data_IF_508273786727
#
_entry.id   IF_508273786727
#
_cell.length_a   1.000
_cell.length_b   1.000
_cell.length_c   1.000
_cell.angle_alpha   90.00
_cell.angle_beta   90.00
_cell.angle_gamma   90.00
#
_symmetry.space_group_name_H-M   'P 1'
#
loop_
_entity.id
_entity.type
_entity.pdbx_description
1 polymer ?
#
# COMPACT_ATOMS: atom_id res chain seq x y z
N UNK A 1 -8.41 12.64 10.38
CA UNK A 1 -9.15 11.23 10.51
C UNK A 1 -8.66 10.20 9.83
N UNK A 2 -8.14 9.27 10.50
CA UNK A 2 -6.91 8.61 10.24
C UNK A 2 -7.27 7.18 10.11
N UNK A 3 -6.52 6.51 9.05
CA UNK A 3 -6.61 5.40 7.93
C UNK A 3 -7.46 4.21 9.34
N UNK A 4 -7.32 4.17 10.75
CA UNK A 4 -7.46 3.33 11.52
C UNK A 4 -9.10 3.60 11.62
N UNK A 5 -9.76 4.85 11.49
CA UNK A 5 -11.15 5.51 11.98
C UNK A 5 -12.05 4.35 10.63
N UNK A 6 -11.27 4.18 9.68
CA UNK A 6 -11.69 3.93 8.58
C UNK A 6 -12.25 2.20 8.72
N UNK A 7 -11.46 1.86 9.31
CA UNK A 7 -11.14 -0.09 9.06
C UNK A 7 -12.57 -0.59 9.94
N UNK A 8 -12.76 0.59 10.92
CA UNK A 8 -13.66 0.09 12.45
C UNK A 8 -15.11 -0.19 12.03
N UNK A 9 -15.50 -0.30 10.64
CA UNK A 9 -16.75 -0.71 10.09
C UNK A 9 -17.25 -1.02 8.71
N UNK A 10 -16.55 -2.59 9.06
CA UNK A 10 -16.42 -3.34 7.46
C UNK A 10 -17.35 -4.06 7.76
N UNK A 11 -18.54 -4.53 7.06
CA UNK A 11 -19.32 -5.50 6.95
C UNK A 11 -18.14 -6.09 5.83
N UNK A 12 -18.47 -7.84 5.07
CA UNK A 12 -17.59 -8.06 4.12
C UNK A 12 -18.42 -7.40 2.79
N UNK A 13 -17.81 -6.13 2.14
CA UNK A 13 -18.31 -6.13 1.23
C UNK A 13 -18.58 -6.46 -0.15
N UNK A 14 -18.95 -6.77 -1.24
CA UNK A 14 -18.84 -7.00 -2.27
C UNK A 14 -17.87 -6.11 -3.09
N UNK A 15 -17.05 -6.64 -3.81
CA UNK A 15 -16.63 -5.32 -4.72
C UNK A 15 -18.18 -4.57 -5.80
N UNK A 16 -17.77 -3.40 -6.29
CA UNK A 16 -18.63 -2.49 -6.76
C UNK A 16 -19.03 -2.92 -8.47
N UNK A 17 -18.19 -3.62 -8.96
CA UNK A 17 -18.15 -4.25 -10.02
C UNK A 17 -19.60 -5.44 -9.75
N UNK A 18 -18.68 -5.89 -9.10
CA UNK A 18 -19.85 -7.86 -8.66
C UNK A 18 -21.57 -7.02 -8.09
N UNK A 19 -21.49 -5.78 -7.82
CA UNK A 19 -22.47 -4.99 -7.52
C UNK A 19 -23.71 -4.74 -8.35
N UNK A 20 -22.73 -4.60 -9.72
CA UNK A 20 -23.13 -3.89 -11.13
C UNK A 20 -23.62 -2.55 -10.77
N UNK A 21 -23.25 -1.83 -9.39
CA UNK A 21 -23.61 -0.27 -9.56
C UNK A 21 -23.45 0.46 -10.52
N UNK A 22 -24.30 1.47 -10.75
CA UNK A 22 -23.63 2.49 -11.86
C UNK A 22 -23.87 3.91 -11.17
N UNK A 23 -23.04 4.87 -11.78
CA UNK A 23 -22.60 6.37 -11.06
C UNK A 23 -22.85 7.52 -12.51
N UNK A 24 -24.00 8.00 -11.53
CA UNK A 24 -24.29 9.38 -12.73
C UNK A 24 -23.65 10.30 -12.08
N UNK A 25 -22.57 10.76 -13.36
CA UNK A 25 -22.07 12.15 -13.09
C UNK A 25 -23.24 13.32 -13.86
N UNK A 26 -23.01 14.47 -13.39
CA UNK A 26 -23.78 15.32 -13.76
C UNK A 26 -22.95 16.76 -13.62
N UNK A 27 -22.96 17.14 -15.24
CA UNK A 27 -21.89 18.11 -15.04
C UNK A 27 -22.83 19.50 -15.56
N UNK A 28 -22.81 20.37 -14.54
CA UNK A 28 -23.33 21.82 -14.61
C UNK A 28 -22.96 22.83 -15.93
N UNK A 29 -23.26 23.45 -16.85
CA UNK A 29 -22.93 23.58 -18.03
C UNK A 29 -23.10 25.04 -17.43
N UNK A 30 -22.35 26.21 -17.73
CA UNK A 30 -22.32 27.52 -17.72
C UNK A 30 -23.52 28.23 -18.57
N UNK A 31 -24.41 29.04 -17.96
CA UNK A 31 -25.29 29.90 -18.90
C UNK A 31 -26.86 29.30 -18.63
N UNK A 32 -27.34 28.46 -17.40
CA UNK A 32 -28.17 27.98 -17.01
C UNK A 32 -29.07 26.95 -18.11
N UNK A 33 -27.86 26.20 -18.87
CA UNK A 33 -28.12 25.27 -20.09
C UNK A 33 -28.55 24.12 -18.64
N UNK A 34 -29.53 23.06 -19.81
CA UNK A 34 -29.66 21.92 -18.86
C UNK A 34 -28.79 20.82 -18.76
N UNK A 35 -28.31 20.36 -17.67
CA UNK A 35 -27.26 19.89 -17.26
C UNK A 35 -26.92 18.67 -17.78
N UNK A 36 -25.43 18.18 -18.25
CA UNK A 36 -25.26 17.38 -18.98
C UNK A 36 -25.19 16.19 -17.78
N UNK A 37 -25.97 14.52 -18.23
CA UNK A 37 -25.89 13.50 -17.48
C UNK A 37 -24.97 12.26 -18.18
N UNK A 38 -23.82 11.92 -17.61
CA UNK A 38 -23.38 10.33 -18.06
C UNK A 38 -23.69 9.20 -16.90
N UNK A 39 -24.17 8.61 -17.40
CA UNK A 39 -24.38 7.02 -16.58
C UNK A 39 -22.98 6.12 -16.96
N UNK A 40 -22.44 5.46 -15.99
CA UNK A 40 -21.47 4.88 -15.94
C UNK A 40 -21.39 3.74 -15.13
N UNK A 41 -21.10 2.74 -15.97
CA UNK A 41 -20.29 1.38 -14.37
C UNK A 41 -19.42 2.16 -13.62
N UNK A 42 -19.30 1.50 -12.33
CA UNK A 42 -18.75 2.29 -10.76
C UNK A 42 -17.01 1.95 -11.67
N UNK A 43 -17.27 0.51 -12.29
CA UNK A 43 -15.45 0.69 -13.15
C UNK A 43 -15.05 1.16 -14.17
N UNK A 44 -15.93 2.29 -14.82
CA UNK A 44 -15.50 2.98 -16.09
C UNK A 44 -15.29 4.52 -15.12
N UNK A 45 -15.37 4.69 -13.82
CA UNK A 45 -15.07 5.79 -13.62
C UNK A 45 -13.88 6.33 -13.44
N UNK A 46 -12.84 5.39 -13.22
CA UNK A 46 -11.24 6.03 -13.15
C UNK A 46 -10.66 6.56 -14.95
N UNK A 47 -11.57 5.94 -16.08
CA UNK A 47 -11.50 6.36 -17.25
C UNK A 47 -11.91 7.55 -17.65
N UNK A 48 -12.91 8.11 -16.63
CA UNK A 48 -14.08 9.13 -17.17
C UNK A 48 -13.42 11.20 -16.89
N UNK A 49 -12.91 11.52 -17.93
CA UNK A 49 -12.92 12.86 -17.50
C UNK A 49 -13.63 13.67 -16.83
N UNK A 50 -13.14 14.30 -15.47
CA UNK A 50 -14.17 14.54 -15.03
C UNK A 50 -13.74 16.74 -15.22
N UNK A 51 -14.50 17.54 -15.28
CA UNK A 51 -14.70 18.93 -15.11
C UNK A 51 -15.06 19.26 -13.56
N UNK A 52 -14.22 20.20 -13.13
CA UNK A 52 -14.66 21.25 -12.08
C UNK A 52 -16.12 21.70 -11.81
N UNK A 53 -16.42 21.15 -10.79
CA UNK A 53 -18.06 21.02 -10.24
C UNK A 53 -18.76 19.90 -10.58
N UNK A 54 -18.13 19.03 -11.88
CA UNK A 54 -19.35 17.46 -12.13
C UNK A 54 -19.59 17.16 -10.63
N UNK A 55 -21.33 16.46 -10.38
CA UNK A 55 -21.76 15.44 -9.26
C UNK A 55 -21.88 14.52 -9.61
N UNK A 56 -21.40 13.76 -8.86
CA UNK A 56 -21.25 11.89 -8.55
C UNK A 56 -22.60 11.36 -7.87
N UNK A 57 -23.11 10.90 -8.11
CA UNK A 57 -24.29 10.24 -7.78
C UNK A 57 -24.51 8.24 -8.07
N UNK A 58 -24.37 7.53 -6.70
CA UNK A 58 -24.44 6.69 -6.97
C UNK A 58 -25.32 6.03 -6.79
N UNK A 59 -25.85 5.43 -8.49
CA UNK A 59 -27.37 4.38 -8.30
C UNK A 59 -27.04 3.34 -8.09
N UNK A 60 -28.03 3.33 -6.79
CA UNK A 60 -28.53 1.71 -6.55
C UNK A 60 -28.85 1.22 -7.01
N UNK A 61 -28.75 -0.28 -7.61
CA UNK A 61 -30.11 -1.50 -8.01
C UNK A 61 -31.45 -1.53 -7.73
N UNK A 62 -32.50 -1.39 -8.42
CA UNK A 62 -33.49 -1.65 -7.98
C UNK A 62 -33.61 -2.82 -6.73
N UNK A 63 -33.02 -4.37 -6.94
CA UNK A 63 -32.61 -5.50 -6.61
C UNK A 63 -31.38 -5.35 -5.12
N UNK A 64 -30.66 -4.17 -5.23
CA UNK A 64 -29.29 -4.06 -4.40
C UNK A 64 -30.35 -3.45 -2.56
N UNK A 65 -30.48 -4.45 -1.86
CA UNK A 65 -30.88 -4.35 -1.12
C UNK A 65 -29.48 -3.77 0.33
N UNK A 66 -29.32 -2.55 0.57
CA UNK A 66 -29.35 -2.40 1.72
C UNK A 66 -27.28 -2.84 1.95
N UNK A 67 -26.13 -2.95 0.70
CA UNK A 67 -25.30 -3.35 1.12
C UNK A 67 -23.67 -2.25 0.89
N UNK A 68 -23.64 -2.05 2.13
CA UNK A 68 -21.85 -1.05 2.50
C UNK A 68 -21.02 -1.12 1.52
N UNK A 69 -21.01 -0.63 0.48
CA UNK A 69 -19.99 -0.63 -0.32
C UNK A 69 -18.52 0.29 0.01
N UNK A 70 -17.48 0.20 -0.48
CA UNK A 70 -16.44 0.74 -0.65
C UNK A 70 -16.04 1.35 -2.07
N UNK A 71 -16.17 2.99 -2.45
CA UNK A 71 -15.34 3.72 -3.39
C UNK A 71 -13.88 4.04 -2.87
N UNK A 72 -13.23 4.05 -3.42
CA UNK A 72 -12.30 4.64 -3.16
C UNK A 72 -11.86 4.45 -1.67
N UNK A 73 -11.13 5.54 -0.78
CA UNK A 73 -11.23 5.52 0.57
C UNK A 73 -12.42 6.06 1.16
N UNK A 74 -13.53 5.87 0.94
CA UNK A 74 -14.72 6.12 1.11
C UNK A 74 -16.01 4.84 1.65
N UNK A 75 -16.32 4.72 2.65
CA UNK A 75 -17.20 3.97 3.34
C UNK A 75 -18.48 4.18 2.49
N UNK A 76 -18.99 3.42 1.38
CA UNK A 76 -20.50 4.55 1.25
C UNK A 76 -21.70 3.19 1.76
N UNK A 77 -22.35 3.84 2.75
CA UNK A 77 -23.70 3.45 3.33
C UNK A 77 -24.63 3.66 2.15
N UNK A 78 -25.03 3.18 1.01
CA UNK A 78 -26.20 3.29 0.43
C UNK A 78 -27.62 2.94 1.62
N UNK A 79 -28.00 4.14 2.11
CA UNK A 79 -29.53 3.85 1.96
C UNK A 79 -30.58 3.54 1.23
N UNK A 80 -31.56 2.74 1.65
CA UNK A 80 -32.42 2.68 0.37
C UNK A 80 -33.38 3.77 -0.27
N UNK A 81 -33.22 3.99 -1.07
CA UNK A 81 -33.40 5.23 -2.45
C UNK A 81 -33.06 6.45 -2.28
N UNK A 82 -31.85 6.70 -1.36
CA UNK A 82 -30.62 8.00 -1.56
C UNK A 82 -29.56 7.67 -2.16
N UNK A 83 -29.32 8.45 -3.14
CA UNK A 83 -27.96 8.63 -4.22
C UNK A 83 -26.90 9.55 -2.89
N UNK A 84 -25.27 9.02 -3.08
CA UNK A 84 -24.46 9.34 -2.35
C UNK A 84 -23.82 10.70 -3.80
N UNK A 85 -23.86 11.97 -2.98
CA UNK A 85 -23.36 13.37 -3.67
C UNK A 85 -22.09 13.21 -3.22
N UNK A 86 -20.69 12.99 -4.76
CA UNK A 86 -20.07 13.22 -4.18
C UNK A 86 -18.84 14.27 -5.02
N UNK A 87 -18.48 15.45 -4.28
CA UNK A 87 -17.80 16.73 -5.14
C UNK A 87 -16.71 15.59 -6.01
N UNK A 88 -16.55 16.71 -7.14
CA UNK A 88 -15.54 15.62 -8.06
C UNK A 88 -14.39 15.86 -8.27
N UNK A 89 -13.98 17.04 -7.73
CA UNK A 89 -12.95 17.51 -7.73
C UNK A 89 -11.59 17.07 -6.20
N UNK A 90 -11.97 16.03 -5.86
CA UNK A 90 -11.36 15.41 -5.31
C UNK A 90 -11.08 13.68 -5.50
N UNK A 91 -11.58 13.61 -6.67
CA UNK A 91 -11.05 12.63 -7.52
C UNK A 91 -9.40 12.26 -8.00
N UNK A 92 -8.71 13.12 -8.63
CA UNK A 92 -7.63 13.09 -9.04
C UNK A 92 -6.77 13.88 -8.68
N UNK A 93 -5.36 13.52 -8.50
CA UNK A 93 -4.62 14.59 -8.69
C UNK A 93 -3.03 14.76 -9.39
N UNK A 94 -2.65 15.89 -10.11
CA UNK A 94 -2.44 15.43 -10.96
C UNK A 94 -0.60 15.83 -10.60
N UNK A 95 0.23 15.02 -10.85
CA UNK A 95 1.59 14.69 -10.62
C UNK A 95 2.53 14.42 -11.50
N UNK A 96 3.73 14.97 -11.90
CA UNK A 96 4.36 14.17 -13.06
C UNK A 96 3.74 14.43 -14.19
N UNK A 97 2.97 15.28 -14.59
CA UNK A 97 2.30 15.04 -15.84
C UNK A 97 1.23 13.72 -15.74
N UNK A 98 1.00 12.81 -15.34
CA UNK A 98 0.29 11.69 -14.71
C UNK A 98 -1.62 12.44 -13.72
N UNK A 99 -2.54 11.53 -14.07
CA UNK A 99 -3.40 11.78 -12.91
C UNK A 99 -3.96 10.97 -12.71
N UNK A 100 -3.72 11.08 -11.29
CA UNK A 100 -3.34 9.86 -10.26
C UNK A 100 -5.43 9.80 -9.93
N UNK A 101 -5.71 8.82 -9.39
CA UNK A 101 -6.81 8.54 -8.69
C UNK A 101 -6.34 8.65 -7.46
N UNK A 102 -7.39 9.56 -6.48
CA UNK A 102 -7.35 9.80 -5.03
C UNK A 102 -7.29 8.58 -4.10
N UNK A 103 -7.94 7.90 -4.42
CA UNK A 103 -8.37 6.91 -4.03
C UNK A 103 -7.47 5.91 -4.03
N UNK A 104 -6.42 5.94 -4.72
CA UNK A 104 -5.53 4.60 -5.16
C UNK A 104 -4.08 5.37 -4.23
N UNK A 105 -4.07 6.82 -4.25
CA UNK A 105 -3.13 7.64 -3.33
C UNK A 105 -3.07 6.70 -2.18
N UNK A 106 -4.58 7.45 -1.79
CA UNK A 106 -4.80 6.61 -0.08
C UNK A 106 -4.30 5.68 0.17
N UNK A 107 -4.72 4.45 -0.60
CA UNK A 107 -4.14 3.02 -0.08
C UNK A 107 -2.73 2.90 0.01
N UNK A 108 -1.86 4.12 -0.23
CA UNK A 108 -0.34 4.14 0.38
C UNK A 108 -0.03 4.34 1.61
N UNK A 109 -1.53 4.79 2.46
CA UNK A 109 -1.30 5.48 3.95
C UNK A 109 -1.24 6.20 4.48
N UNK A 110 -1.39 7.26 3.18
CA UNK A 110 -1.09 8.87 3.36
C UNK A 110 -2.01 9.56 1.84
N UNK A 111 -2.24 10.93 2.45
CA UNK A 111 -2.71 11.83 0.63
C UNK A 111 -2.15 12.21 -0.29
N UNK A 112 -2.84 12.36 -1.49
CA UNK A 112 -1.82 13.00 -2.27
C UNK A 112 -0.33 14.20 -2.18
N UNK A 113 -1.19 14.92 -0.44
CA UNK A 113 -0.17 16.42 -0.17
C UNK A 113 1.31 15.20 0.14
N UNK A 114 1.39 14.03 0.64
CA UNK A 114 2.48 13.29 1.06
C UNK A 114 3.08 12.51 0.29
N UNK A 115 2.85 12.36 -1.01
CA UNK A 115 3.18 11.42 -2.03
C UNK A 115 4.31 11.35 -2.58
N UNK A 116 5.02 13.10 -3.00
CA UNK A 116 6.39 13.34 -3.43
C UNK A 116 6.90 13.01 -2.25
N UNK A 117 6.93 13.70 -1.13
CA UNK A 117 8.17 13.63 -0.40
C UNK A 117 8.41 12.57 0.21
N UNK A 118 7.37 11.54 0.29
CA UNK A 118 7.28 10.29 1.13
C UNK A 118 8.67 9.47 0.19
N UNK A 119 7.94 9.16 -1.25
CA UNK A 119 8.64 8.77 -2.01
C UNK A 119 10.27 9.31 -2.09
N UNK A 120 10.23 10.10 -2.07
CA UNK A 120 11.77 10.93 -2.39
C UNK A 120 12.47 10.54 -1.03
N UNK A 121 12.02 10.60 0.15
CA UNK A 121 12.22 9.78 1.58
C UNK A 121 12.87 8.18 1.29
N UNK A 122 11.27 7.20 0.63
CA UNK A 122 11.77 5.84 0.70
C UNK A 122 13.61 6.16 -0.54
N UNK A 123 13.44 6.70 -1.31
CA UNK A 123 14.62 6.54 -2.57
C UNK A 123 15.83 6.90 -2.03
N UNK A 124 15.85 8.27 -0.87
CA UNK A 124 17.24 8.76 -0.66
C UNK A 124 17.20 7.65 0.65
N UNK A 125 16.61 6.88 1.47
CA UNK A 125 16.90 6.03 2.49
C UNK A 125 17.60 4.48 1.86
N UNK A 126 16.75 4.01 0.58
CA UNK A 126 17.10 3.02 -0.12
C UNK A 126 18.71 3.02 -0.65
N UNK A 127 19.01 4.30 -1.14
CA UNK A 127 19.98 4.66 -1.93
C UNK A 127 21.17 4.66 -0.46
N UNK A 128 21.01 4.70 1.01
CA UNK A 128 21.50 5.13 1.69
C UNK A 128 22.05 3.38 2.29
N UNK A 129 20.86 3.06 2.51
CA UNK A 129 20.87 1.56 3.07
C UNK A 129 21.20 0.17 2.35
N UNK A 130 20.72 0.49 1.36
CA UNK A 130 21.16 -0.48 0.08
C UNK A 130 21.56 -0.79 -0.47
N UNK A 131 21.88 0.69 -0.97
CA UNK A 131 23.61 1.23 -2.12
C UNK A 131 22.17 0.66 -3.57
N UNK A 132 21.48 2.14 -3.64
CA UNK A 132 20.65 1.16 -4.95
C UNK A 132 21.48 2.29 -6.18
N UNK A 133 21.71 1.54 -6.86
CA UNK A 133 22.18 2.49 -8.45
C UNK A 133 21.91 1.95 -9.80
N UNK A 134 21.53 3.04 -10.48
CA UNK A 134 21.07 3.01 -12.01
C UNK A 134 20.74 2.03 -12.88
N UNK A 135 21.47 1.13 -12.99
CA UNK A 135 21.95 -0.48 -13.82
C UNK A 135 21.07 -1.70 -13.06
N UNK A 136 20.94 -1.54 -11.61
CA UNK A 136 20.25 -2.76 -10.46
C UNK A 136 18.66 -3.03 -11.48
N UNK A 137 18.40 -4.07 -10.75
CA UNK A 137 17.08 -5.13 -10.57
C UNK A 137 16.74 -4.14 -9.50
N UNK A 138 15.56 -3.73 -9.62
CA UNK A 138 15.13 -3.32 -8.07
C UNK A 138 13.43 -3.87 -7.85
N UNK A 139 13.14 -4.58 -6.85
CA UNK A 139 11.94 -5.22 -6.59
C UNK A 139 11.24 -4.31 -5.48
N UNK A 140 10.28 -3.71 -5.69
CA UNK A 140 9.25 -3.01 -4.35
C UNK A 140 8.35 -3.56 -4.34
N UNK A 141 7.79 -4.47 -3.12
CA UNK A 141 6.90 -4.84 -2.46
C UNK A 141 5.56 -4.04 -1.88
N UNK A 142 4.62 -4.55 -2.30
CA UNK A 142 3.45 -2.92 -1.62
C UNK A 142 3.62 -1.88 -2.70
N UNK A 143 4.02 -2.15 -3.80
CA UNK A 143 4.24 -0.31 -4.57
C UNK A 143 3.06 0.64 -4.58
N UNK A 144 1.86 -0.01 -4.38
CA UNK A 144 0.39 0.52 -4.60
C UNK A 144 0.23 0.97 -5.67
N UNK A 145 -0.18 2.37 -5.89
CA UNK A 145 -0.10 3.24 -7.37
C UNK A 145 1.19 3.39 -7.92
N UNK A 146 2.51 3.11 -7.28
CA UNK A 146 3.43 3.37 -7.95
C UNK A 146 4.42 4.92 -7.15
N UNK A 147 4.50 4.45 -5.75
CA UNK A 147 4.73 6.05 -5.45
C UNK A 147 6.23 6.65 -5.03
N UNK A 148 6.95 5.31 -5.09
CA UNK A 148 8.62 4.80 -5.58
C UNK A 148 9.26 5.07 -6.77
N UNK A 149 8.45 4.41 -7.36
CA UNK A 149 8.26 4.43 -8.87
C UNK A 149 8.76 5.72 -9.28
N UNK A 150 7.68 6.76 -9.15
CA UNK A 150 7.78 7.93 -9.92
C UNK A 150 8.90 8.07 -9.62
N UNK A 151 9.52 8.30 -8.54
CA UNK A 151 11.28 8.67 -8.07
C UNK A 151 12.38 8.01 -8.88
N UNK A 152 11.81 7.23 -9.50
CA UNK A 152 12.98 5.96 -10.12
C UNK A 152 12.67 6.40 -11.72
N UNK A 153 12.15 7.29 -11.89
CA UNK A 153 11.89 7.15 -13.66
C UNK A 153 13.33 7.57 -14.26
N UNK A 154 13.93 8.99 -13.91
CA UNK A 154 14.91 9.86 -14.28
C UNK A 154 16.51 9.58 -13.45
N UNK A 155 16.04 8.09 -12.52
CA UNK A 155 17.18 7.77 -11.52
C UNK A 155 17.38 6.28 -12.34
N UNK A 156 16.97 5.44 -12.50
CA UNK A 156 17.03 4.06 -13.32
C UNK A 156 17.56 4.43 -14.70
N UNK A 157 18.89 3.77 -14.67
CA UNK A 157 18.98 3.54 -16.68
C UNK A 157 18.31 2.64 -17.54
N UNK A 158 18.47 2.89 -18.39
CA UNK A 158 17.60 1.74 -19.55
C UNK A 158 17.74 0.08 -19.05
N UNK A 159 19.40 0.13 -18.59
CA UNK A 159 19.49 -1.22 -18.37
C UNK A 159 19.16 -1.71 -16.89
N UNK A 160 18.72 -0.79 -15.82
CA UNK A 160 18.13 -0.89 -14.69
C UNK A 160 16.24 -1.74 -14.95
N UNK A 161 16.02 -2.02 -14.35
CA UNK A 161 14.69 -2.39 -13.87
C UNK A 161 13.85 -2.54 -13.07
N UNK A 162 12.70 -2.34 -12.81
CA UNK A 162 11.76 -1.73 -11.85
C UNK A 162 10.63 -3.04 -11.65
N UNK A 163 10.30 -3.98 -10.71
CA UNK A 163 9.16 -4.53 -10.75
C UNK A 163 8.46 -3.98 -9.36
N UNK A 164 7.06 -3.61 -9.49
CA UNK A 164 6.57 -3.30 -8.75
C UNK A 164 5.55 -4.35 -8.62
N UNK A 165 5.01 -4.50 -7.06
CA UNK A 165 4.43 -6.10 -6.64
C UNK A 165 3.05 -5.60 -5.96
N UNK A 166 1.78 -5.83 -5.74
CA UNK A 166 1.11 -5.29 -5.14
C UNK A 166 -0.32 -6.25 -5.04
N UNK A 167 -1.19 -6.20 -3.95
CA UNK A 167 -2.65 -7.12 -4.29
C UNK A 167 -3.37 -6.00 -4.14
N UNK A 168 -3.11 -5.02 -4.76
CA UNK A 168 -4.29 -3.91 -4.98
C UNK A 168 -4.48 -4.09 -6.30
N UNK A 169 -5.71 -4.45 -6.77
CA UNK A 169 -5.97 -4.77 -7.90
C UNK A 169 -6.09 -3.40 -9.20
N UNK A 170 -6.56 -2.67 -8.82
CA UNK A 170 -6.79 -1.32 -9.59
C UNK A 170 -5.70 -0.37 -9.38
N UNK A 171 -4.65 -0.50 -8.10
CA UNK A 171 -3.66 0.02 -8.35
C UNK A 171 -2.33 -0.30 -9.86
N UNK A 172 -2.06 -1.87 -9.82
CA UNK A 172 -1.39 -2.67 -10.32
C UNK A 172 -2.09 -2.18 -12.13
N UNK A 173 -3.32 -1.91 -12.07
CA UNK A 173 -3.87 -2.19 -13.28
C UNK A 173 -3.53 -0.60 -13.62
N UNK A 174 -3.94 0.50 -13.15
CA UNK A 174 -3.02 1.76 -13.29
C UNK A 174 -2.22 2.01 -13.60
N UNK A 175 -0.95 1.70 -12.81
CA UNK A 175 0.24 1.41 -13.01
C UNK A 175 0.47 0.66 -15.11
N UNK A 176 0.35 -0.21 -14.95
CA UNK A 176 0.24 -0.96 -16.21
C UNK A 176 -0.38 -0.04 -17.69
N UNK A 177 -1.19 0.82 -17.45
CA UNK A 177 -1.99 1.61 -18.13
C UNK A 177 -1.11 2.95 -18.69
N UNK A 178 -0.94 3.11 -17.55
CA UNK A 178 -0.38 4.79 -17.57
C UNK A 178 1.45 5.07 -17.66
N UNK A 179 1.67 3.56 -16.51
CA UNK A 179 3.11 3.94 -16.33
C UNK A 179 4.26 3.15 -17.47
N UNK A 180 3.62 1.79 -17.68
CA UNK A 180 4.62 1.19 -18.05
C UNK A 180 4.91 1.30 -19.99
N UNK A 181 3.70 1.76 -20.34
CA UNK A 181 3.70 2.41 -21.79
C UNK A 181 5.13 3.62 -21.82
N UNK A 182 5.26 4.05 -20.79
CA UNK A 182 6.27 5.57 -21.44
C UNK A 182 7.85 4.66 -20.49
N UNK A 183 7.73 4.00 -19.60
CA UNK A 183 8.69 3.70 -19.06
C UNK A 183 8.67 2.20 -19.05
N UNK A 184 9.19 1.48 -20.04
CA UNK A 184 9.16 0.36 -20.87
C UNK A 184 10.09 -0.50 -19.55
N UNK A 185 11.14 -0.35 -18.83
CA UNK A 185 11.98 -0.52 -18.07
C UNK A 185 10.93 -0.99 -16.58
N UNK A 186 10.09 -0.51 -16.44
CA UNK A 186 8.89 -0.37 -15.03
C UNK A 186 8.21 -1.24 -15.65
N UNK A 187 7.79 -2.74 -14.97
CA UNK A 187 6.68 -3.36 -14.70
C UNK A 187 6.14 -3.79 -13.42
N UNK A 188 4.63 -3.93 -13.27
CA UNK A 188 3.91 -3.66 -12.21
C UNK A 188 3.02 -5.15 -12.42
N UNK A 189 2.59 -5.81 -11.24
CA UNK A 189 2.29 -7.49 -11.26
C UNK A 189 1.25 -7.42 -9.93
N UNK A 190 0.13 -7.62 -10.42
CA UNK A 190 -0.71 -7.76 -9.23
C UNK A 190 -0.50 -9.64 -8.39
N UNK A 191 -0.68 -9.69 -7.38
CA UNK A 191 -0.83 -10.74 -6.24
C UNK A 191 -2.04 -10.70 -6.24
N UNK A 192 -2.91 -11.88 -6.35
CA UNK A 192 -4.30 -11.71 -6.33
C UNK A 192 -4.19 -13.01 -4.47
N UNK A 193 -3.45 -12.24 -3.57
CA UNK A 193 -3.60 -12.74 -2.53
C UNK A 193 -4.29 -12.15 -1.72
N UNK A 194 -5.04 -13.17 -0.53
CA UNK A 194 -6.32 -12.06 0.69
C UNK A 194 -5.16 -11.56 1.35
N UNK A 195 -5.53 -10.36 1.56
CA UNK A 195 -5.66 -9.47 2.60
C UNK A 195 -6.78 -8.65 3.12
N UNK A 196 -7.03 -8.86 4.01
CA UNK A 196 -8.32 -8.45 4.98
C UNK A 196 -8.89 -6.85 4.72
N UNK A 197 -7.58 -5.89 5.02
CA UNK A 197 -7.56 -4.81 4.30
C UNK A 197 -7.23 -4.47 2.90
N UNK A 198 -6.92 -4.76 2.26
CA UNK A 198 -6.21 -4.53 0.54
C UNK A 198 -6.40 -5.65 -0.48
N UNK A 199 -6.74 -6.75 0.01
CA UNK A 199 -7.63 -7.68 -1.36
C UNK A 199 -8.66 -8.51 -0.43
N UNK A 200 -9.78 -8.10 -0.20
CA UNK A 200 -10.46 -9.11 1.07
C UNK A 200 -11.16 -10.13 -0.10
N UNK A 201 -10.71 -10.17 -1.72
CA UNK A 201 -11.52 -11.14 -2.35
C UNK A 201 -10.48 -11.96 -2.98
N UNK A 202 -9.19 -11.50 -2.34
CA UNK A 202 -8.38 -12.64 -2.88
C UNK A 202 -8.13 -14.10 -2.80
N UNK A 203 -8.14 -14.83 -3.71
CA UNK A 203 -8.23 -16.14 -4.28
C UNK A 203 -7.39 -16.85 -3.72
N UNK A 204 -5.99 -16.37 -3.66
CA UNK A 204 -4.94 -17.18 -3.46
C UNK A 204 -4.52 -17.06 -1.65
N UNK A 205 -3.64 -17.96 -1.14
CA UNK A 205 -3.35 -17.92 0.03
C UNK A 205 -1.84 -16.79 0.01
N UNK A 206 -1.64 -15.96 1.02
CA UNK A 206 -0.52 -15.44 1.08
C UNK A 206 0.71 -16.57 0.82
N UNK A 207 0.76 -17.36 1.34
CA UNK A 207 1.98 -18.65 1.81
C UNK A 207 1.70 -19.19 0.04
N UNK A 208 0.62 -18.97 -0.75
CA UNK A 208 1.04 -19.42 -2.44
C UNK A 208 1.79 -18.27 -3.25
N UNK A 209 1.58 -17.35 -2.88
CA UNK A 209 2.90 -15.93 -3.46
C UNK A 209 4.09 -16.14 -4.12
N UNK A 210 4.39 -15.96 -5.33
CA UNK A 210 5.59 -15.76 -5.69
C UNK A 210 5.85 -14.58 -5.94
N UNK A 211 6.96 -14.37 -5.97
CA UNK A 211 7.50 -13.63 -7.15
C UNK A 211 7.99 -13.30 -8.29
N UNK A 212 7.24 -12.45 -9.19
CA UNK A 212 7.17 -12.63 -10.96
C UNK A 212 8.76 -12.45 -11.62
N UNK A 213 9.71 -12.78 -10.81
CA UNK A 213 11.14 -12.47 -10.96
C UNK A 213 11.93 -14.10 -11.36
N UNK A 214 12.81 -14.27 -11.52
CA UNK A 214 13.69 -15.37 -12.00
C UNK A 214 14.41 -15.60 -10.72
N UNK A 215 14.82 -16.74 -10.57
CA UNK A 215 15.97 -17.31 -8.96
C UNK A 215 17.14 -16.16 -9.20
N UNK A 216 17.89 -15.55 -8.27
CA UNK A 216 18.87 -14.54 -7.92
C UNK A 216 19.51 -13.88 -9.25
N UNK A 217 18.20 -13.45 -9.79
CA UNK A 217 18.12 -11.94 -10.74
C UNK A 217 18.22 -11.06 -10.22
N UNK A 218 17.83 -10.45 -8.80
CA UNK A 218 17.57 -9.00 -8.38
C UNK A 218 18.69 -8.60 -7.45
N UNK A 219 18.71 -7.51 -7.46
CA UNK A 219 19.58 -6.77 -6.94
C UNK A 219 19.66 -6.61 -5.35
N UNK A 220 18.53 -5.47 -5.49
CA UNK A 220 17.87 -4.86 -4.51
C UNK A 220 16.13 -5.54 -4.14
N UNK A 221 15.95 -5.19 -2.98
CA UNK A 221 14.62 -5.59 -3.10
C UNK A 221 13.78 -4.24 -2.15
N UNK A 222 12.95 -3.62 -2.17
CA UNK A 222 12.51 -2.69 -1.21
C UNK A 222 10.87 -2.88 -0.58
N UNK A 223 10.24 -3.01 0.81
CA UNK A 223 9.37 -3.31 1.31
C UNK A 223 9.02 -1.82 2.29
N UNK A 224 7.85 -1.00 1.96
CA UNK A 224 7.56 0.06 2.80
C UNK A 224 6.25 -0.24 3.91
N UNK A 225 6.03 -0.34 5.03
CA UNK A 225 4.70 -1.09 5.76
C UNK A 225 4.04 -1.99 4.89
N UNK A 226 4.76 -2.99 4.76
CA UNK A 226 3.72 -4.57 4.14
C UNK A 226 3.91 -5.64 5.15
N UNK A 227 5.54 -5.53 6.04
CA UNK A 227 5.49 -6.69 7.18
C UNK A 227 4.57 -6.40 8.33
N UNK A 228 4.23 -4.93 8.30
CA UNK A 228 3.23 -4.08 9.48
C UNK A 228 2.10 -4.70 9.38
N UNK A 229 2.08 -5.64 8.52
CA UNK A 229 0.39 -5.87 8.08
C UNK A 229 0.38 -7.37 7.75
N UNK A 230 1.20 -8.32 8.00
CA UNK A 230 1.74 -9.66 8.07
C UNK A 230 1.76 -10.48 9.17
N UNK A 231 1.49 -11.69 9.32
CA UNK A 231 1.60 -12.36 10.63
C UNK A 231 2.89 -12.93 10.09
N UNK A 232 3.60 -13.82 11.16
CA UNK A 232 4.56 -14.59 11.46
C UNK A 232 4.44 -15.27 10.16
N UNK A 233 4.25 -16.67 9.67
CA UNK A 233 4.32 -17.16 8.45
C UNK A 233 3.84 -16.85 7.27
N UNK A 234 3.24 -15.33 7.16
CA UNK A 234 3.50 -14.57 6.04
C UNK A 234 4.80 -14.03 5.66
N UNK A 235 4.99 -13.75 6.86
CA UNK A 235 6.84 -13.17 7.12
C UNK A 235 7.78 -14.29 6.12
N UNK A 236 7.62 -14.97 6.75
CA UNK A 236 9.17 -16.09 7.04
C UNK A 236 8.55 -16.17 5.41
N UNK A 237 7.20 -16.81 4.71
CA UNK A 237 7.31 -16.94 3.43
C UNK A 237 7.93 -15.98 2.47
N UNK A 238 7.50 -14.64 2.58
CA UNK A 238 7.75 -13.78 1.50
C UNK A 238 9.40 -13.36 1.53
N UNK A 239 9.99 -13.70 3.26
CA UNK A 239 11.79 -13.69 3.47
C UNK A 239 12.40 -14.92 2.51
N UNK A 240 11.80 -16.43 2.08
CA UNK A 240 12.11 -17.08 1.55
C UNK A 240 12.03 -16.73 0.44
N UNK A 241 11.27 -15.96 -0.25
CA UNK A 241 10.96 -15.22 -1.57
C UNK A 241 12.12 -15.06 -2.22
N UNK A 242 12.31 -13.60 -1.34
CA UNK A 242 13.47 -13.10 -1.12
C UNK A 242 14.57 -13.39 -0.98
N UNK A 243 15.12 -14.79 -0.51
CA UNK A 243 15.80 -15.38 -0.38
C UNK A 243 16.60 -15.81 -2.26
N UNK A 244 15.35 -16.47 -2.21
CA UNK A 244 15.63 -17.08 -4.12
C UNK A 244 15.82 -16.24 -4.66
N UNK A 245 15.04 -15.16 -4.99
CA UNK A 245 15.36 -13.70 -6.29
C UNK A 245 16.81 -13.10 -6.21
N UNK A 246 16.99 -12.99 -4.89
CA UNK A 246 18.26 -12.12 -4.68
C UNK A 246 19.55 -12.54 -5.28
N UNK A 247 20.15 -11.90 -5.87
CA UNK A 247 21.56 -11.89 -6.06
C UNK A 247 22.48 -12.48 -5.19
N UNK A 248 23.09 -12.87 -4.94
CA UNK A 248 24.22 -13.18 -3.97
C UNK A 248 24.74 -12.28 -3.12
N UNK A 249 25.01 -10.82 -3.80
CA UNK A 249 25.10 -9.34 -3.11
C UNK A 249 23.87 -8.67 -3.09
N UNK A 250 22.71 -9.68 -3.19
CA UNK A 250 21.46 -8.62 -3.16
C UNK A 250 21.09 -8.33 -1.67
N UNK A 251 20.61 -7.26 -1.48
CA UNK A 251 19.96 -6.63 -0.30
C UNK A 251 18.67 -6.11 -0.08
N UNK A 252 17.93 -6.36 0.78
CA UNK A 252 16.31 -6.21 0.76
C UNK A 252 16.21 -4.68 2.16
N UNK A 253 15.66 -3.64 1.74
CA UNK A 253 15.03 -2.90 3.30
C UNK A 253 13.59 -3.23 3.39
N UNK A 254 13.38 -3.46 4.80
CA UNK A 254 11.72 -4.20 4.93
C UNK A 254 11.92 -3.22 6.15
N UNK A 255 10.71 -2.99 6.20
CA UNK A 255 10.15 -2.25 7.70
C UNK A 255 9.35 -2.79 8.38
N UNK A 256 9.50 -2.88 9.59
CA UNK A 256 8.69 -3.06 11.02
C UNK A 256 8.11 -2.33 12.01
N UNK A 257 7.65 -2.73 12.67
CA UNK A 257 7.17 -2.40 13.95
C UNK A 257 8.61 -3.14 14.92
N UNK A 258 9.73 -2.81 15.34
CA UNK A 258 9.89 -3.97 16.04
C UNK A 258 10.10 -2.89 17.67
N UNK A 259 8.99 -3.74 18.53
CA UNK A 259 8.90 -3.43 20.10
C UNK A 259 9.33 -4.17 20.56
N UNK A 260 9.61 -3.01 22.28
CA UNK A 260 9.92 -4.00 23.43
C UNK A 260 9.28 -3.30 24.00
N UNK A 261 9.46 -3.32 25.61
CA UNK A 261 8.62 -2.74 26.87
C UNK A 261 8.95 -1.40 26.62
N UNK A 262 10.12 -1.09 26.38
CA UNK A 262 10.63 0.58 26.68
C UNK A 262 9.94 0.96 25.52
N UNK A 263 10.03 0.61 23.56
CA UNK A 263 9.19 1.16 22.70
C UNK A 263 7.95 0.98 22.68
N UNK A 264 7.11 0.09 23.39
CA UNK A 264 5.55 0.52 23.73
C UNK A 264 4.88 1.26 24.68
N UNK A 265 6.09 1.86 25.45
CA UNK A 265 5.77 2.68 26.55
C UNK A 265 6.10 4.34 26.25
N UNK A 266 7.06 3.88 25.39
CA UNK A 266 7.93 5.53 24.56
C UNK A 266 6.08 5.55 23.48
N UNK A 267 5.82 4.80 22.96
CA UNK A 267 4.61 4.80 21.79
C UNK A 267 3.41 5.29 22.35
N UNK A 268 3.22 5.06 24.11
CA UNK A 268 1.71 5.15 24.33
C UNK A 268 1.79 6.63 24.87
N UNK A 269 3.30 7.29 24.90
CA UNK A 269 3.38 8.44 25.96
C UNK A 269 3.59 9.58 24.86
N UNK A 270 4.17 9.57 23.61
CA UNK A 270 4.94 10.06 22.53
C UNK A 270 3.97 10.88 21.44
N UNK A 271 2.38 10.35 21.02
CA UNK A 271 1.89 11.03 20.22
C UNK A 271 1.97 10.92 19.04
N UNK A 272 3.49 10.01 18.65
CA UNK A 272 4.30 10.46 17.34
C UNK A 272 3.42 9.87 16.23
N UNK A 273 2.63 8.73 16.58
CA UNK A 273 1.67 8.20 15.27
C UNK A 273 -0.08 9.09 15.78
N UNK A 274 -0.62 9.05 14.69
CA UNK A 274 -2.14 9.99 14.63
C UNK A 274 -3.09 8.99 14.74
N UNK A 275 -2.70 7.43 15.29
CA UNK A 275 -2.94 6.16 15.70
C UNK A 275 -2.62 5.50 16.86
N UNK A 276 -3.11 5.12 17.61
CA UNK A 276 -2.44 4.87 18.87
C UNK A 276 -1.65 3.34 18.55
N UNK A 277 -0.43 3.38 18.91
CA UNK A 277 0.40 2.30 18.50
C UNK A 277 0.57 1.48 19.57
N UNK A 278 -0.45 0.74 20.18
CA UNK A 278 -0.66 0.02 21.80
C UNK A 278 0.09 -1.64 21.56
N UNK A 279 -0.37 -2.03 20.09
CA UNK A 279 -0.02 -3.21 20.30
C UNK A 279 0.13 -4.27 21.44
N UNK A 280 -1.30 -4.32 21.74
CA UNK A 280 -1.40 -5.21 23.22
C UNK A 280 -2.03 -6.30 23.03
N UNK A 281 -2.28 -6.69 21.40
CA UNK A 281 -3.38 -8.40 21.30
C UNK A 281 -1.90 -9.57 20.97
N UNK A 282 -1.35 -9.83 21.78
CA UNK A 282 -0.62 -10.93 21.14
C UNK A 282 -1.05 -11.85 20.62
N UNK A 283 0.03 -12.29 19.08
CA UNK A 283 -0.36 -13.34 18.39
C UNK A 283 0.36 -14.31 18.66
N UNK A 284 1.15 -14.59 19.44
CA UNK A 284 2.17 -15.77 19.68
C UNK A 284 3.66 -15.30 19.24
N UNK A 285 4.35 -16.03 19.81
CA UNK A 285 5.92 -15.75 19.67
C UNK A 285 6.30 -14.58 19.54
N UNK A 286 6.58 -13.81 19.99
CA UNK A 286 6.61 -12.21 20.19
C UNK A 286 6.08 -11.33 19.13
N UNK A 287 5.11 -11.72 18.41
CA UNK A 287 4.17 -11.04 17.55
C UNK A 287 2.99 -10.41 18.21
N UNK A 288 2.51 -8.71 18.52
CA UNK A 288 1.64 -8.46 18.33
C UNK A 288 0.63 -7.96 17.43
N UNK A 289 -0.53 -7.44 17.45
CA UNK A 289 -1.34 -6.67 16.99
C UNK A 289 -1.64 -5.66 17.54
N UNK A 290 -1.92 -4.31 16.49
CA UNK A 290 -2.75 -3.34 17.65
C UNK A 290 -4.72 -2.90 17.29
N UNK A 291 -5.15 -4.63 16.84
CA UNK A 291 -6.97 -4.57 17.17
C UNK A 291 -6.67 -6.00 16.96
N UNK A 292 -7.74 -6.66 17.61
CA UNK A 292 -8.13 -7.98 17.78
C UNK A 292 -8.87 -8.82 17.23
N UNK A 293 -9.64 -7.83 16.19
CA UNK A 293 -10.63 -7.49 15.48
C UNK A 293 -10.28 -7.66 13.56
N UNK A 294 -9.06 -6.74 13.76
CA UNK A 294 -8.40 -6.59 12.42
C UNK A 294 -6.61 -6.84 12.30
N UNK A 295 -6.01 -8.12 12.68
CA UNK A 295 -4.40 -8.32 13.64
C UNK A 295 -3.93 -7.36 12.82
N UNK A 296 -3.69 -7.91 11.10
CA UNK A 296 -3.05 -7.25 9.95
C UNK A 296 -3.30 -5.47 9.63
N UNK A 297 -4.01 -5.19 10.86
CA UNK A 297 -4.55 -3.40 10.78
C UNK A 297 -2.60 -2.85 10.89
N UNK A 298 -2.44 -3.74 11.73
CA UNK A 298 -0.96 -3.25 12.21
C UNK A 298 -0.37 -4.15 13.25
N UNK A 299 0.72 -4.82 12.79
CA UNK A 299 1.81 -6.31 13.12
C UNK A 299 3.15 -5.49 13.65
N UNK A 300 2.52 -5.74 14.84
CA UNK A 300 4.63 -5.74 15.83
C UNK A 300 5.52 -6.62 15.90
N UNK A 301 6.54 -7.14 15.98
CA UNK A 301 7.73 -7.75 16.45
C UNK A 301 8.49 -7.68 17.48
N UNK A 302 8.66 -8.58 18.43
CA UNK A 302 9.97 -8.56 19.26
C UNK A 302 11.08 -8.89 18.04
N UNK A 303 12.44 -8.35 18.65
CA UNK A 303 13.42 -8.32 17.69
C UNK A 303 14.24 -10.19 18.13
N UNK A 304 13.15 -10.78 19.00
CA UNK A 304 13.84 -12.05 18.60
C UNK A 304 12.86 -12.71 17.91
N UNK A 305 11.64 -12.61 17.59
CA UNK A 305 10.77 -12.56 16.23
C UNK A 305 11.02 -12.62 15.57
N UNK A 306 11.43 -11.65 15.30
CA UNK A 306 12.67 -10.99 13.79
C UNK A 306 13.63 -11.54 13.49
N UNK A 307 14.75 -12.15 14.57
CA UNK A 307 15.82 -13.07 14.39
C UNK A 307 14.99 -14.50 14.05
N UNK A 308 14.14 -15.14 14.62
CA UNK A 308 13.67 -16.38 14.04
C UNK A 308 13.18 -16.11 12.76
N UNK A 309 12.48 -15.57 12.42
CA UNK A 309 12.36 -15.51 11.12
C UNK A 309 12.82 -15.79 9.58
N UNK A 310 14.09 -14.44 10.54
CA UNK A 310 15.48 -14.35 8.89
C UNK A 310 15.89 -15.63 9.08
N UNK A 311 16.08 -16.18 10.20
CA UNK A 311 16.56 -17.40 10.68
C UNK A 311 16.06 -18.75 9.38
N UNK A 312 14.78 -18.69 9.89
CA UNK A 312 13.91 -19.91 9.62
C UNK A 312 13.78 -19.12 7.61
N UNK A 313 14.14 -18.48 7.48
CA UNK A 313 13.62 -18.26 5.57
C UNK A 313 15.33 -18.15 5.29
N UNK A 314 16.32 -18.57 6.20
CA UNK A 314 17.62 -18.43 5.35
C UNK A 314 18.36 -17.12 5.02
N UNK A 315 18.14 -16.31 5.54
CA UNK A 315 18.27 -14.47 5.59
C UNK A 315 19.05 -14.60 7.38
N UNK A 316 19.75 -13.33 6.85
CA UNK A 316 20.46 -12.50 8.46
C UNK A 316 20.48 -11.44 7.89
N UNK A 317 20.82 -10.50 8.94
CA UNK A 317 20.70 -8.82 9.14
C UNK A 317 21.85 -8.54 8.74
N UNK A 318 22.14 -7.82 7.40
CA UNK A 318 23.53 -7.32 7.26
C UNK A 318 24.01 -6.52 7.93
N UNK A 319 23.27 -5.67 8.65
CA UNK A 319 23.80 -4.58 9.92
C UNK A 319 22.88 -4.36 10.79
N UNK A 320 22.81 -3.67 12.13
CA UNK A 320 21.81 -3.19 12.75
C UNK A 320 20.82 -2.78 12.51
N UNK A 321 19.54 -2.60 12.61
CA UNK A 321 18.54 -2.37 12.27
C UNK A 321 18.30 -0.97 12.43
N UNK A 322 17.82 -0.18 11.26
CA UNK A 322 17.44 1.80 11.37
C UNK A 322 16.63 1.79 12.26
N UNK A 323 16.79 2.87 12.88
CA UNK A 323 15.75 3.01 14.02
C UNK A 323 14.59 4.19 13.64
N UNK A 324 13.06 3.84 13.85
CA UNK A 324 11.92 4.66 13.27
C UNK A 324 11.86 5.86 14.34
N UNK A 325 10.95 6.00 14.02
CA UNK A 325 10.07 7.64 15.08
C UNK A 325 9.15 6.84 15.39
N UNK A 326 8.79 5.97 14.86
CA UNK A 326 7.27 5.22 15.02
C UNK A 326 6.71 5.08 16.89
N UNK A 327 7.54 4.76 17.42
CA UNK A 327 7.43 4.78 19.07
C UNK A 327 7.72 6.02 19.88
N UNK A 328 8.35 6.77 19.09
CA UNK A 328 9.08 7.79 20.00
C UNK A 328 10.76 7.57 20.86
N UNK A 329 10.60 6.53 20.76
CA UNK A 329 12.32 6.10 21.94
C UNK A 329 12.96 6.45 21.77
N UNK A 330 13.50 6.93 20.28
CA UNK A 330 14.53 7.13 19.64
C UNK A 330 14.83 7.99 19.57
N UNK A 331 14.01 9.53 19.41
CA UNK A 331 14.05 10.57 19.28
C UNK A 331 14.89 11.01 18.24
N UNK A 332 15.97 12.40 18.44
CA UNK A 332 16.51 12.57 17.34
C UNK A 332 17.52 11.33 16.45
N UNK A 333 17.72 10.32 17.11
CA UNK A 333 18.33 9.29 16.63
C UNK A 333 17.52 8.44 15.26
N UNK A 334 16.49 8.45 15.46
CA UNK A 334 15.34 7.44 14.70
C UNK A 334 15.66 8.34 13.04
N UNK A 335 16.20 7.40 12.14
CA UNK A 335 16.29 7.82 10.56
C UNK A 335 15.35 7.65 9.65
N UNK A 336 14.12 6.80 9.72
CA UNK A 336 12.88 6.29 9.38
C UNK A 336 11.87 6.46 9.48
N UNK A 337 10.31 6.25 9.06
CA UNK A 337 9.59 6.06 9.95
C UNK A 337 9.00 5.17 10.94
N UNK A 338 9.10 3.98 10.19
CA UNK A 338 9.48 2.68 10.95
C UNK A 338 10.37 2.19 11.20
N UNK A 339 11.11 0.95 11.53
CA UNK A 339 12.26 0.45 12.07
C UNK A 339 12.77 -0.04 10.50
N UNK A 340 13.63 0.09 9.96
CA UNK A 340 14.25 -0.80 9.14
C UNK A 340 14.81 -2.42 9.32
N UNK A 341 15.04 -3.65 8.72
CA UNK A 341 16.19 -4.56 8.56
C UNK A 341 16.37 -4.21 7.45
N UNK A 342 17.73 -4.08 7.51
CA UNK A 342 18.39 -4.80 5.83
C UNK A 342 18.99 -6.54 5.69
N UNK A 343 18.15 -6.94 4.99
CA UNK A 343 18.38 -8.19 5.15
C UNK A 343 19.59 -8.56 3.78
N UNK A 344 19.90 -9.92 3.91
CA UNK A 344 20.77 -10.58 2.79
C UNK A 344 21.00 -11.81 3.03
N UNK A 345 20.83 -12.81 1.56
CA UNK A 345 21.46 -14.31 2.10
C UNK A 345 22.21 -14.55 3.14
N UNK A 346 21.77 -16.04 3.87
CA UNK A 346 22.68 -16.13 4.87
C UNK A 346 23.74 -17.09 4.15
#
# INVERSE_FOLDING_TARGET
MGLFDFFRKRPVASTAAELGLHVQVTRQLNNGQTPQRFQLPLSALDDFEYAEGDELEVLPREDAAQLPFTWGDRHVEVAHGHAVRVPAQYKYFDYMGYRLPVHLITLTGAGPETLDWIGAAHIRNYGKQIGLFPDMSFVDLGCGIGRDAFQLFEFLSPLGRYVGVDVTRDSIAWCQRNITPQHPNFSFHHVDAFNELYNPFGRQRTMDFRLPVADASVDRIALASVFTHLLEDEVVHHMSEFRRVLKPDGLVHASFFLHSAEALAAARDSGTTSWKATFEHAQGNGVSANDPVYPRGAVSYTHEAMQRMMKSAGLVSDRPYVKGSWSGLHGDAAEEGQDAVILRRA
#
